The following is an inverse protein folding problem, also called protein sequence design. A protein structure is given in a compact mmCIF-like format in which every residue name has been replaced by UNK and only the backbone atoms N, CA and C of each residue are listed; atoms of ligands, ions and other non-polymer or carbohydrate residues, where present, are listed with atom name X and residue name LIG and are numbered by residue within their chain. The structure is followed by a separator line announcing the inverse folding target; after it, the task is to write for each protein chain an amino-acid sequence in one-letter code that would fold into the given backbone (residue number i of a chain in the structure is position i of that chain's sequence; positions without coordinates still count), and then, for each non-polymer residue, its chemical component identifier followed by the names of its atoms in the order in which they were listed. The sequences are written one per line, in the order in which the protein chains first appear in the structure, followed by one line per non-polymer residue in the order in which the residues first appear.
data_IF_020999908908
#
_entry.id   IF_020999908908
#
_cell.length_a   1.000
_cell.length_b   1.000
_cell.length_c   1.000
_cell.angle_alpha   90.00
_cell.angle_beta   90.00
_cell.angle_gamma   90.00
#
_symmetry.space_group_name_H-M   'P 1'
#
loop_
_entity.id
_entity.type
_entity.pdbx_description
1 polymer ?
#
# COMPACT_ATOMS: atom_id res chain seq x y z
N UNK A 1 -34.16 16.13 67.34
CA UNK A 1 -33.20 16.10 66.34
C UNK A 1 -33.65 15.61 65.48
N UNK A 2 -32.93 16.63 64.09
CA UNK A 2 -33.17 15.87 62.80
C UNK A 2 -32.05 15.55 62.32
N UNK A 3 -31.50 14.44 61.99
CA UNK A 3 -30.32 14.11 61.10
C UNK A 3 -30.70 14.86 59.64
N UNK A 4 -29.92 15.10 59.12
CA UNK A 4 -29.87 15.69 57.49
C UNK A 4 -28.91 14.45 57.18
N UNK A 5 -29.71 13.54 55.77
CA UNK A 5 -28.91 12.50 55.35
C UNK A 5 -28.44 13.57 54.15
N UNK A 6 -26.85 13.46 53.66
CA UNK A 6 -26.29 14.08 52.47
C UNK A 6 -26.20 13.34 51.91
N UNK A 7 -27.17 12.81 50.42
CA UNK A 7 -26.68 12.25 49.67
C UNK A 7 -25.35 12.58 48.32
N UNK A 8 -24.42 12.71 48.68
CA UNK A 8 -23.79 12.15 47.53
C UNK A 8 -24.12 11.33 46.15
N UNK A 9 -24.37 12.65 45.44
CA UNK A 9 -24.47 12.25 43.68
C UNK A 9 -23.12 12.25 43.57
N UNK A 10 -22.33 10.65 43.33
CA UNK A 10 -20.77 10.66 42.24
C UNK A 10 -21.18 10.87 40.89
N UNK A 11 -21.08 11.96 39.55
CA UNK A 11 -21.26 11.90 38.61
C UNK A 11 -19.83 11.08 37.99
N UNK A 12 -20.53 9.95 37.45
CA UNK A 12 -19.32 9.03 36.89
C UNK A 12 -19.05 9.29 35.24
N UNK A 13 -18.42 10.49 35.51
CA UNK A 13 -18.00 10.92 33.86
C UNK A 13 -17.21 9.73 33.13
N UNK A 14 -18.09 9.20 32.23
CA UNK A 14 -17.49 8.32 31.33
C UNK A 14 -17.31 8.80 30.29
N UNK A 15 -16.25 8.35 29.92
CA UNK A 15 -14.94 9.07 28.94
C UNK A 15 -15.64 8.34 27.62
N UNK A 16 -16.74 8.66 26.73
CA UNK A 16 -16.78 7.60 25.36
C UNK A 16 -15.65 8.16 25.07
N UNK A 17 -15.06 6.73 25.27
CA UNK A 17 -13.67 6.63 23.95
C UNK A 17 -14.59 6.21 22.20
N UNK A 18 -14.85 7.20 21.63
CA UNK A 18 -15.44 7.10 20.31
C UNK A 18 -14.37 6.25 19.05
N UNK A 19 -14.76 5.01 19.20
CA UNK A 19 -14.08 3.97 18.45
C UNK A 19 -14.28 4.33 17.19
N UNK A 20 -12.50 4.48 16.69
CA UNK A 20 -12.52 5.41 15.58
C UNK A 20 -13.17 4.22 14.31
N UNK A 21 -13.33 5.58 13.63
CA UNK A 21 -14.53 4.83 12.11
C UNK A 21 -13.60 3.53 11.49
N UNK A 22 -13.85 2.54 11.35
CA UNK A 22 -12.88 1.84 10.63
C UNK A 22 -12.90 2.17 8.94
N UNK A 23 -11.57 1.48 8.82
CA UNK A 23 -11.32 2.38 7.60
C UNK A 23 -10.33 3.93 7.75
N UNK A 24 -9.88 4.41 8.54
CA UNK A 24 -9.06 5.60 8.90
C UNK A 24 -7.70 5.31 8.80
N UNK A 25 -7.04 4.67 9.57
CA UNK A 25 -5.50 4.33 10.10
C UNK A 25 -4.81 4.80 9.12
N UNK A 26 -4.61 3.99 7.52
CA UNK A 26 -4.07 4.28 6.01
C UNK A 26 -4.36 4.76 5.41
N UNK A 27 -3.70 5.16 4.16
CA UNK A 27 -4.07 6.11 3.42
C UNK A 27 -4.69 4.35 2.01
N UNK A 28 -3.96 3.40 2.38
CA UNK A 28 -3.91 2.44 1.92
C UNK A 28 -2.79 1.20 1.78
N UNK A 29 -3.45 -0.28 1.91
CA UNK A 29 -2.61 -1.01 1.83
C UNK A 29 -2.40 -1.63 0.57
N UNK A 30 -0.67 -2.67 0.67
CA UNK A 30 -0.67 -3.57 -0.51
C UNK A 30 -1.35 -5.15 -0.11
N UNK A 31 -1.65 -5.43 -1.35
CA UNK A 31 -2.05 -6.52 -1.08
C UNK A 31 -1.33 -7.70 -2.43
N UNK A 32 -0.57 -8.52 -1.60
CA UNK A 32 0.01 -9.75 -2.96
C UNK A 32 -0.62 -10.97 -2.26
N UNK A 33 -0.17 -12.01 -3.14
CA UNK A 33 -1.02 -13.04 -3.30
C UNK A 33 -0.14 -14.47 -3.64
N UNK A 34 -0.12 -15.47 -3.54
CA UNK A 34 0.91 -16.93 -3.20
C UNK A 34 0.25 -16.89 -5.21
N UNK A 35 1.60 -16.69 -6.01
CA UNK A 35 1.32 -17.34 -7.18
C UNK A 35 1.58 -18.74 -7.20
N UNK A 36 1.90 -18.91 -6.25
CA UNK A 36 1.63 -21.03 -6.69
C UNK A 36 0.47 -21.39 -5.77
N UNK A 37 -0.02 -20.74 -4.95
CA UNK A 37 -1.42 -21.36 -4.36
C UNK A 37 -2.59 -20.27 -4.60
N UNK A 38 -2.82 -19.82 -6.12
CA UNK A 38 -3.84 -19.04 -6.20
C UNK A 38 -5.36 -19.05 -5.23
N UNK A 39 -5.64 -17.22 -4.50
CA UNK A 39 -6.92 -17.83 -3.65
C UNK A 39 -7.90 -17.68 -4.20
N UNK A 40 -8.84 -17.90 -4.19
CA UNK A 40 -10.28 -18.09 -4.89
C UNK A 40 -10.95 -16.62 -4.33
N UNK A 41 -11.68 -16.10 -4.78
CA UNK A 41 -12.84 -15.13 -5.22
C UNK A 41 -13.17 -15.05 -3.30
N UNK A 42 -13.56 -16.10 -2.81
CA UNK A 42 -13.96 -15.79 -1.56
C UNK A 42 -12.85 -15.32 -0.30
N UNK A 43 -11.54 -15.80 -0.96
CA UNK A 43 -10.74 -15.88 -0.14
C UNK A 43 -9.84 -14.14 0.06
N UNK A 44 -10.38 -13.67 -1.50
CA UNK A 44 -9.84 -12.53 -2.00
C UNK A 44 -11.04 -11.47 -1.04
N UNK A 45 -12.04 -11.48 -1.25
CA UNK A 45 -12.91 -10.90 -0.16
C UNK A 45 -13.34 -10.91 1.25
N UNK A 46 -12.46 -11.81 2.03
CA UNK A 46 -12.55 -11.91 3.22
C UNK A 46 -11.18 -11.68 3.63
N UNK A 47 -10.41 -11.62 2.73
CA UNK A 47 -9.38 -10.74 3.06
C UNK A 47 -9.46 -9.19 2.77
N UNK A 48 -9.97 -8.65 1.69
CA UNK A 48 -10.61 -6.98 2.17
C UNK A 48 -11.50 -6.89 3.30
N UNK A 49 -12.49 -7.47 3.69
CA UNK A 49 -12.90 -7.78 4.78
C UNK A 49 -12.26 -7.18 5.94
N UNK A 50 -11.19 -7.77 6.33
CA UNK A 50 -10.02 -7.48 7.04
C UNK A 50 -9.19 -6.44 6.85
N UNK A 51 -8.95 -5.79 5.91
CA UNK A 51 -8.32 -4.58 5.47
C UNK A 51 -9.12 -3.80 5.37
N UNK A 52 -10.29 -3.58 5.37
CA UNK A 52 -11.84 -2.60 5.71
C UNK A 52 -11.65 -2.71 6.94
N UNK A 53 -11.02 -3.33 7.97
CA UNK A 53 -10.76 -2.54 9.55
C UNK A 53 -9.83 -1.26 9.49
N UNK A 54 -9.08 -1.42 8.48
CA UNK A 54 -8.03 -0.36 8.47
C UNK A 54 -7.39 0.97 7.52
N UNK A 55 -7.95 -0.03 6.12
CA UNK A 55 -8.04 1.17 4.93
C UNK A 55 -9.57 0.56 4.05
N UNK A 56 -9.71 1.78 3.53
CA UNK A 56 -10.58 1.94 2.33
C UNK A 56 -10.08 1.74 1.18
N UNK A 57 -8.84 1.67 0.84
CA UNK A 57 -8.26 1.24 0.12
C UNK A 57 -7.07 0.03 -0.47
N UNK A 58 -6.24 -0.72 -1.65
CA UNK A 58 -5.76 -1.46 -1.59
C UNK A 58 -5.29 -1.47 -2.98
N UNK A 59 -4.01 -2.06 -3.00
CA UNK A 59 -2.57 -2.17 -3.86
C UNK A 59 -3.31 -2.97 -4.57
N UNK A 60 -2.88 -3.81 -5.64
CA UNK A 60 -2.48 -5.53 -5.74
C UNK A 60 -1.50 -5.08 -7.39
N UNK A 61 -0.70 -6.20 -7.24
CA UNK A 61 0.17 -6.68 -8.21
C UNK A 61 0.36 -7.08 -9.38
N UNK A 62 -0.57 -7.50 -9.69
CA UNK A 62 -0.92 -8.34 -11.21
C UNK A 62 -2.39 -8.68 -11.39
N UNK A 63 -2.63 -7.97 -13.23
CA UNK A 63 -4.02 -8.22 -13.70
C UNK A 63 -4.46 -9.61 -13.99
N UNK A 64 -2.77 -10.34 -14.65
CA UNK A 64 -3.24 -11.85 -15.28
C UNK A 64 -2.75 -13.25 -14.21
N UNK A 65 -1.80 -12.51 -13.36
CA UNK A 65 -1.78 -13.78 -12.30
C UNK A 65 -2.73 -14.00 -11.14
N UNK A 66 -2.73 -15.45 -11.19
CA UNK A 66 -4.27 -16.03 -10.71
C UNK A 66 -5.66 -15.09 -10.95
N UNK A 67 -5.80 -14.56 -11.70
CA UNK A 67 -6.81 -13.47 -12.38
C UNK A 67 -7.19 -12.65 -11.01
N UNK A 68 -5.92 -11.96 -10.73
CA UNK A 68 -6.24 -11.00 -9.44
C UNK A 68 -6.78 -9.62 -9.63
N UNK A 69 -6.44 -8.93 -11.12
CA UNK A 69 -7.70 -8.05 -11.45
C UNK A 69 -8.57 -8.25 -11.24
N UNK A 70 -9.29 -8.86 -11.61
CA UNK A 70 -10.86 -9.29 -11.89
C UNK A 70 -11.23 -9.52 -10.44
N UNK A 71 -10.64 -10.44 -10.08
CA UNK A 71 -10.87 -11.14 -8.75
C UNK A 71 -11.10 -9.82 -7.35
N UNK A 72 -9.77 -9.47 -7.39
CA UNK A 72 -9.79 -7.90 -6.57
C UNK A 72 -10.71 -6.55 -6.79
N UNK A 73 -10.77 -6.84 -7.82
CA UNK A 73 -12.42 -5.52 -8.76
C UNK A 73 -13.44 -5.91 -8.35
N UNK A 74 -13.86 -6.77 -8.42
CA UNK A 74 -15.09 -7.56 -8.09
C UNK A 74 -14.89 -7.27 -6.52
N UNK A 75 -14.26 -8.02 -5.75
CA UNK A 75 -14.19 -7.95 -4.05
C UNK A 75 -14.27 -6.35 -3.83
N UNK A 76 -13.26 -5.37 -4.57
CA UNK A 76 -13.68 -4.05 -4.49
C UNK A 76 -14.49 -3.11 -4.13
N UNK A 77 -15.34 -3.27 -5.53
CA UNK A 77 -16.78 -2.82 -5.53
C UNK A 77 -17.86 -3.37 -5.33
N UNK A 78 -17.89 -4.68 -4.41
CA UNK A 78 -18.59 -5.28 -3.67
C UNK A 78 -19.15 -4.62 -2.21
N UNK A 79 -17.47 -4.25 -1.92
CA UNK A 79 -17.33 -3.50 -0.55
C UNK A 79 -17.31 -2.23 -0.39
N UNK A 80 -17.17 -1.79 -1.78
CA UNK A 80 -17.21 0.07 -1.64
C UNK A 80 -15.60 0.17 -1.56
N UNK A 81 -14.81 -0.56 -1.82
CA UNK A 81 -13.08 -0.14 -1.62
C UNK A 81 -12.85 0.38 -2.99
N UNK A 82 -12.00 1.75 -2.70
CA UNK A 82 -10.88 2.03 -3.73
C UNK A 82 -9.94 0.90 -4.03
N UNK A 83 -9.06 1.07 -5.26
CA UNK A 83 -8.48 -0.07 -5.74
C UNK A 83 -7.45 0.22 -6.69
N UNK A 84 -6.37 0.43 -6.89
CA UNK A 84 -4.84 0.56 -7.41
C UNK A 84 -4.54 -0.55 -7.81
N UNK A 85 -4.96 -0.99 -9.32
CA UNK A 85 -4.84 -2.27 -9.92
C UNK A 85 -3.50 -2.61 -10.52
N UNK A 86 -2.46 -3.23 -10.01
CA UNK A 86 -1.22 -3.18 -10.76
C UNK A 86 -0.95 -4.34 -11.66
N UNK A 87 -0.22 -4.32 -12.46
CA UNK A 87 0.23 -4.71 -13.75
C UNK A 87 1.87 -5.53 -13.76
N UNK A 88 1.88 -6.61 -13.72
CA UNK A 88 3.44 -7.26 -13.11
C UNK A 88 4.14 -7.54 -14.77
N UNK A 89 5.29 -6.22 -14.96
CA UNK A 89 5.54 -6.56 -16.10
C UNK A 89 7.61 -6.91 -15.73
N UNK A 90 7.81 -7.88 -16.40
CA UNK A 90 9.43 -8.21 -16.20
C UNK A 90 9.75 -9.04 -17.64
N UNK A 91 8.43 -8.99 -18.53
CA UNK A 91 9.37 -9.80 -19.69
C UNK A 91 8.25 -8.97 -20.53
N UNK A 92 8.36 -8.60 -22.52
CA UNK A 92 7.02 -8.67 -22.89
C UNK A 92 6.69 -9.42 -22.88
N UNK A 93 5.97 -10.65 -22.80
CA UNK A 93 4.95 -11.53 -22.44
C UNK A 93 4.36 -11.41 -21.47
N UNK A 94 5.06 -10.82 -20.32
CA UNK A 94 4.18 -10.75 -19.03
C UNK A 94 3.28 -9.51 -19.29
N UNK A 95 4.03 -8.35 -20.08
CA UNK A 95 3.09 -6.97 -20.35
C UNK A 95 1.93 -7.30 -21.42
N UNK A 96 2.10 -8.55 -22.31
CA UNK A 96 0.92 -8.59 -23.59
C UNK A 96 -0.07 -9.20 -22.10
N UNK A 97 0.13 -10.49 -21.22
CA UNK A 97 -0.43 -11.13 -20.49
C UNK A 97 -1.24 -10.14 -19.24
N UNK A 98 -0.63 -9.42 -19.08
CA UNK A 98 -1.77 -8.14 -18.16
C UNK A 98 -2.31 -7.22 -19.04
N UNK A 99 -1.87 -7.20 -20.09
CA UNK A 99 -2.62 -6.29 -21.01
C UNK A 99 -3.95 -6.79 -21.70
N UNK A 100 -4.18 -8.41 -21.83
CA UNK A 100 -5.05 -9.21 -22.38
C UNK A 100 -5.87 -9.55 -20.99
N UNK A 101 -5.65 -9.36 -19.80
CA UNK A 101 -6.42 -9.31 -18.79
C UNK A 101 -7.11 -8.32 -18.26
N UNK A 102 -6.24 -7.07 -18.74
CA UNK A 102 -6.86 -5.62 -17.82
C UNK A 102 -7.85 -5.41 -19.23
N UNK A 103 -8.23 -5.85 -20.32
CA UNK A 103 -9.26 -5.58 -21.56
C UNK A 103 -9.82 -6.66 -21.36
N UNK A 104 -9.60 -7.61 -21.21
CA UNK A 104 -11.04 -8.41 -20.79
C UNK A 104 -11.93 -7.95 -19.08
N UNK A 105 -11.06 -7.97 -18.41
CA UNK A 105 -11.98 -6.82 -17.37
C UNK A 105 -13.02 -5.74 -17.80
N UNK A 106 -12.18 -4.96 -18.69
CA UNK A 106 -12.74 -4.07 -19.35
C UNK A 106 -13.82 -4.28 -20.12
N UNK A 107 -14.30 -5.03 -20.86
CA UNK A 107 -15.03 -5.53 -21.91
C UNK A 107 -15.79 -6.73 -20.87
N UNK A 108 -15.62 -6.96 -19.84
CA UNK A 108 -16.72 -7.88 -18.74
C UNK A 108 -17.70 -7.14 -18.49
N UNK A 109 -17.80 -5.78 -18.50
CA UNK A 109 -19.15 -4.51 -17.87
C UNK A 109 -18.77 -4.15 -16.04
N UNK A 110 -17.84 -4.81 -15.89
CA UNK A 110 -17.21 -4.61 -14.37
C UNK A 110 -16.95 -3.24 -14.17
N UNK A 111 -17.47 -2.45 -13.05
CA UNK A 111 -17.40 -1.36 -12.41
C UNK A 111 -15.82 -0.91 -12.16
N UNK A 112 -15.29 0.20 -13.14
CA UNK A 112 -14.17 0.60 -12.81
C UNK A 112 -14.03 2.27 -11.99
N UNK A 113 -15.49 2.76 -11.52
CA UNK A 113 -15.68 3.64 -10.31
C UNK A 113 -15.05 3.61 -9.11
N UNK A 114 -14.37 2.61 -8.31
CA UNK A 114 -13.46 2.61 -7.52
C UNK A 114 -12.08 2.11 -7.66
N UNK A 115 -11.32 2.46 -8.95
CA UNK A 115 -10.07 2.05 -9.38
C UNK A 115 -9.68 3.59 -9.71
N UNK A 116 -9.00 3.94 -8.52
CA UNK A 116 -7.85 5.11 -8.33
C UNK A 116 -6.36 4.95 -9.63
N UNK A 117 -5.93 4.22 -9.85
CA UNK A 117 -5.53 3.79 -11.26
C UNK A 117 -5.00 2.74 -11.56
N UNK A 118 -4.18 2.91 -12.71
CA UNK A 118 -3.75 1.35 -13.02
C UNK A 118 -2.08 1.73 -13.08
N UNK A 119 -1.43 1.28 -12.20
CA UNK A 119 -0.37 1.09 -11.85
C UNK A 119 0.38 -0.14 -12.93
N UNK A 120 1.61 0.31 -14.15
CA UNK A 120 1.68 -0.42 -15.25
C UNK A 120 3.58 -0.76 -14.42
N UNK A 121 3.63 -1.77 -14.18
CA UNK A 121 5.00 -2.16 -13.46
C UNK A 121 5.29 -1.70 -12.23
N UNK A 122 6.05 -2.68 -10.90
CA UNK A 122 6.49 -2.02 -9.93
C UNK A 122 8.00 -2.40 -10.13
N UNK A 123 9.00 -1.23 -10.02
CA UNK A 123 10.14 -1.79 -10.13
C UNK A 123 10.92 -1.95 -10.77
N UNK A 124 10.11 -1.67 -12.19
CA UNK A 124 10.66 -2.45 -13.67
C UNK A 124 11.93 -1.87 -14.12
N UNK A 125 12.40 -0.42 -13.60
CA UNK A 125 13.52 -0.16 -13.92
C UNK A 125 14.60 -0.18 -13.25
N UNK A 126 14.59 -0.09 -12.04
CA UNK A 126 15.33 -0.58 -11.30
C UNK A 126 15.27 -2.52 -11.10
N UNK A 127 14.98 -3.09 -11.73
CA UNK A 127 14.82 -4.09 -11.56
C UNK A 127 15.75 -4.84 -13.26
N UNK A 128 15.60 -3.39 -13.66
CA UNK A 128 16.43 -3.48 -15.63
C UNK A 128 15.56 -4.64 -16.35
N UNK A 129 14.04 -4.93 -15.87
CA UNK A 129 13.24 -5.79 -16.53
C UNK A 129 13.08 -5.27 -18.43
N UNK A 130 13.08 -4.24 -18.09
CA UNK A 130 13.02 -3.55 -19.67
C UNK A 130 14.10 -1.90 -19.72
N UNK A 131 13.92 -1.01 -20.59
CA UNK A 131 14.74 0.26 -20.66
C UNK A 131 13.30 1.02 -20.35
N UNK A 132 14.05 2.23 -19.85
CA UNK A 132 12.83 3.24 -19.88
C UNK A 132 11.62 3.43 -21.01
N UNK A 133 12.33 3.95 -22.22
CA UNK A 133 11.54 4.06 -23.31
C UNK A 133 10.22 2.75 -23.93
N UNK A 134 10.98 1.55 -23.84
CA UNK A 134 9.79 0.62 -23.38
C UNK A 134 8.39 0.67 -22.16
N UNK A 135 9.00 1.19 -21.13
CA UNK A 135 8.13 1.23 -20.03
C UNK A 135 7.44 2.34 -20.55
N UNK A 136 7.66 3.18 -20.97
CA UNK A 136 6.87 4.78 -21.19
C UNK A 136 6.38 4.71 -22.82
N UNK A 137 6.58 3.05 -23.28
CA UNK A 137 5.35 2.84 -24.44
C UNK A 137 4.38 1.82 -23.86
N UNK A 138 4.77 1.30 -23.18
CA UNK A 138 3.60 0.46 -22.34
C UNK A 138 2.47 1.05 -21.57
N UNK A 139 2.96 2.22 -20.58
CA UNK A 139 2.23 3.19 -19.79
C UNK A 139 1.35 3.88 -20.92
N UNK A 140 1.81 4.48 -22.05
CA UNK A 140 1.58 5.04 -23.04
C UNK A 140 0.02 4.12 -23.60
N UNK A 141 0.55 3.00 -23.76
CA UNK A 141 -1.02 2.10 -24.26
C UNK A 141 -1.59 1.49 -23.59
N UNK A 142 -1.42 1.15 -22.20
CA UNK A 142 -2.34 1.69 -21.30
C UNK A 142 -3.37 2.57 -20.78
N UNK A 143 -2.54 4.00 -21.09
CA UNK A 143 -3.71 5.24 -20.62
C UNK A 143 -4.25 5.49 -22.36
N UNK A 144 -3.84 4.70 -23.03
CA UNK A 144 -4.79 4.71 -24.29
C UNK A 144 -6.08 4.08 -24.05
N UNK A 145 -6.11 3.54 -23.59
CA UNK A 145 -7.03 2.55 -23.32
C UNK A 145 -8.05 2.70 -22.07
N UNK A 146 -7.43 3.47 -20.77
CA UNK A 146 -8.10 3.60 -19.61
C UNK A 146 -8.51 4.91 -19.82
N UNK A 147 -7.74 5.66 -20.36
CA UNK A 147 -7.91 7.07 -19.45
C UNK A 147 -8.81 7.97 -20.14
N UNK A 148 -9.61 7.20 -21.80
CA UNK A 148 -11.47 7.82 -22.16
C UNK A 148 -12.19 7.23 -20.76
N UNK A 149 -11.64 6.45 -20.30
CA UNK A 149 -13.22 6.21 -18.74
C UNK A 149 -12.65 6.98 -17.64
N UNK A 150 -11.79 7.90 -17.56
CA UNK A 150 -11.64 8.49 -16.66
C UNK A 150 -10.58 7.84 -15.22
N UNK A 151 -9.96 6.96 -15.86
CA UNK A 151 -8.96 6.20 -15.32
C UNK A 151 -7.17 6.57 -15.41
N UNK A 152 -6.54 6.95 -13.89
CA UNK A 152 -5.26 6.99 -13.79
C UNK A 152 -4.11 6.23 -14.06
N UNK A 153 -3.13 6.48 -14.88
CA UNK A 153 -2.61 5.60 -14.73
C UNK A 153 -1.17 6.04 -14.28
N UNK A 154 0.32 5.01 -13.53
CA UNK A 154 0.95 5.47 -13.21
C UNK A 154 1.95 4.44 -13.23
N UNK A 155 3.27 4.23 -12.66
CA UNK A 155 4.00 3.02 -12.46
C UNK A 155 4.42 3.18 -11.20
N UNK A 156 4.90 2.33 -10.34
CA UNK A 156 5.77 2.47 -9.14
C UNK A 156 7.35 2.15 -9.56
N UNK A 157 8.04 3.03 -9.03
CA UNK A 157 9.37 2.34 -8.92
C UNK A 157 9.85 2.92 -7.57
N UNK A 158 11.24 2.44 -7.21
CA UNK A 158 12.14 3.48 -6.10
C UNK A 158 12.47 4.90 -6.50
N UNK A 159 12.53 5.76 -5.57
CA UNK A 159 11.79 7.46 -5.46
C UNK A 159 13.42 8.02 -6.52
N UNK A 160 14.17 7.46 -7.04
CA UNK A 160 15.35 7.57 -8.09
C UNK A 160 14.96 7.20 -9.04
N UNK A 161 14.54 6.24 -9.62
CA UNK A 161 14.67 5.75 -11.29
C UNK A 161 12.80 6.02 -11.95
N UNK A 162 12.95 7.76 -11.72
CA UNK A 162 11.71 8.02 -12.83
C UNK A 162 12.50 8.85 -13.82
N UNK A 163 13.22 8.44 -14.45
CA UNK A 163 13.26 9.59 -16.17
C UNK A 163 12.33 9.99 -16.74
N UNK A 164 12.63 11.53 -17.18
CA UNK A 164 11.69 12.15 -17.97
C UNK A 164 11.17 12.07 -18.92
N UNK A 165 11.34 10.41 -19.83
CA UNK A 165 10.46 9.82 -20.68
C UNK A 165 9.19 9.20 -20.15
N UNK A 166 9.52 8.45 -19.02
CA UNK A 166 8.44 7.56 -18.59
C UNK A 166 7.83 8.71 -17.51
N UNK A 167 8.28 9.76 -16.94
CA UNK A 167 7.72 10.45 -15.93
C UNK A 167 6.49 11.68 -17.58
N UNK A 168 6.92 11.59 -18.39
CA UNK A 168 5.88 12.10 -19.21
C UNK A 168 4.43 11.91 -19.43
N UNK A 169 4.45 10.24 -19.87
CA UNK A 169 3.50 9.48 -19.68
C UNK A 169 2.38 9.50 -18.84
N UNK A 170 2.96 9.44 -17.12
CA UNK A 170 2.36 9.57 -16.02
C UNK A 170 1.40 10.19 -16.09
N UNK A 171 -0.08 9.98 -15.10
CA UNK A 171 -0.93 11.09 -14.36
C UNK A 171 -0.10 11.41 -13.10
N UNK A 172 0.85 10.69 -12.20
CA UNK A 172 0.90 11.00 -11.27
C UNK A 172 2.12 9.99 -10.99
N UNK A 173 3.32 10.13 -9.92
CA UNK A 173 4.67 9.06 -9.97
C UNK A 173 3.96 8.48 -8.16
N UNK A 174 4.25 7.61 -8.12
CA UNK A 174 4.26 6.09 -7.32
C UNK A 174 5.56 5.68 -6.57
N UNK A 175 6.01 5.87 -5.38
CA UNK A 175 7.37 5.33 -5.12
C UNK A 175 7.46 4.87 -4.16
N UNK A 176 8.66 3.83 -4.18
CA UNK A 176 8.95 3.01 -3.04
C UNK A 176 10.31 2.99 -2.52
N UNK A 177 10.32 3.02 -1.41
CA UNK A 177 11.26 3.33 -0.74
C UNK A 177 11.35 2.66 0.89
N UNK A 178 12.11 1.77 1.27
CA UNK A 178 12.56 0.76 1.91
C UNK A 178 13.56 0.79 2.62
N UNK A 179 13.99 2.68 3.78
CA UNK A 179 15.14 2.43 4.79
C UNK A 179 15.47 1.15 5.55
N UNK A 180 14.37 0.28 5.52
CA UNK A 180 15.55 -1.20 6.36
C UNK A 180 16.70 -1.22 5.48
N UNK A 181 15.99 -1.84 4.01
CA UNK A 181 17.15 -2.35 2.75
C UNK A 181 18.03 -0.87 2.29
N UNK A 182 18.30 -0.35 3.11
CA UNK A 182 19.60 0.60 3.35
C UNK A 182 20.36 0.46 4.58
N UNK A 183 19.65 -0.05 5.58
CA UNK A 183 20.50 -0.61 6.68
C UNK A 183 20.77 1.18 7.69
N UNK A 184 19.28 1.76 7.38
CA UNK A 184 19.72 2.95 8.55
C UNK A 184 18.85 2.54 9.74
N UNK A 185 19.44 3.12 11.07
CA UNK A 185 18.36 2.74 12.34
C UNK A 185 17.07 2.77 12.20
N UNK A 186 16.39 1.85 12.56
CA UNK A 186 14.61 2.74 12.77
C UNK A 186 14.15 3.75 13.33
N UNK A 187 14.81 4.37 14.05
CA UNK A 187 14.86 5.74 14.64
C UNK A 187 14.76 7.16 13.28
N UNK A 188 15.75 6.48 12.38
CA UNK A 188 16.09 7.21 11.63
C UNK A 188 15.28 7.08 10.17
N UNK A 189 14.52 5.77 10.43
CA UNK A 189 13.84 4.75 8.77
C UNK A 189 12.74 5.96 8.45
N UNK A 190 11.63 6.64 9.34
CA UNK A 190 11.07 7.95 8.66
C UNK A 190 11.04 8.74 8.41
N UNK A 191 12.28 9.36 8.92
CA UNK A 191 12.98 10.77 8.22
C UNK A 191 13.53 10.41 7.12
N UNK A 192 14.76 9.17 6.78
CA UNK A 192 15.09 8.65 5.77
C UNK A 192 13.60 8.65 4.43
N UNK A 193 12.64 7.95 4.92
CA UNK A 193 11.64 8.14 3.95
C UNK A 193 11.10 9.56 3.81
N UNK A 194 10.63 10.38 4.24
CA UNK A 194 10.77 11.74 3.54
C UNK A 194 11.69 11.96 3.03
N UNK A 195 12.77 12.22 3.30
CA UNK A 195 13.82 12.80 2.60
C UNK A 195 13.82 11.68 1.01
N UNK A 196 13.42 10.80 0.82
CA UNK A 196 13.38 10.46 0.17
C UNK A 196 12.16 10.77 -0.90
N UNK A 197 10.94 10.71 -0.13
CA UNK A 197 9.64 11.61 -0.95
C UNK A 197 9.94 12.74 -1.52
N UNK A 198 10.86 13.76 -0.65
CA UNK A 198 11.06 15.20 -1.12
C UNK A 198 11.69 15.36 -1.99
N UNK A 199 13.19 14.61 -2.21
CA UNK A 199 13.89 13.98 -3.64
C UNK A 199 13.15 13.97 -4.70
N UNK A 200 12.14 12.77 -4.51
CA UNK A 200 11.36 12.31 -5.91
C UNK A 200 10.66 13.75 -6.37
N UNK A 201 9.95 14.13 -5.35
CA UNK A 201 9.05 15.43 -5.49
C UNK A 201 9.91 16.31 -6.18
N UNK A 202 11.33 16.79 -5.34
CA UNK A 202 11.80 17.78 -5.89
C UNK A 202 12.90 18.22 -7.65
N UNK A 203 13.51 16.68 -7.55
CA UNK A 203 14.20 16.21 -8.49
C UNK A 203 13.65 15.05 -9.71
N UNK A 204 12.35 14.57 -9.59
CA UNK A 204 11.75 13.49 -10.53
C UNK A 204 10.68 14.01 -10.90
N UNK A 205 9.64 14.26 -10.04
CA UNK A 205 8.22 14.57 -10.15
C UNK A 205 7.95 15.40 -11.75
N UNK A 206 8.79 16.18 -11.91
CA UNK A 206 8.26 17.28 -13.14
C UNK A 206 7.20 18.39 -13.03
N UNK A 207 6.66 18.38 -11.54
CA UNK A 207 5.53 19.02 -11.02
C UNK A 207 4.70 17.86 -10.63
N UNK A 208 4.61 16.84 -11.28
CA UNK A 208 3.13 15.79 -10.95
C UNK A 208 3.54 15.13 -9.81
N UNK A 209 1.86 15.19 -9.18
CA UNK A 209 1.53 14.66 -7.64
C UNK A 209 2.68 13.86 -6.88
N UNK A 210 3.28 13.23 -6.39
CA UNK A 210 4.07 12.02 -5.77
C UNK A 210 3.39 11.24 -4.60
N UNK A 211 3.24 10.31 -4.81
CA UNK A 211 2.54 9.06 -3.46
C UNK A 211 3.62 8.26 -3.29
N UNK A 212 3.82 7.73 -1.96
CA UNK A 212 4.05 6.59 -1.80
C UNK A 212 3.15 5.13 -1.76
N UNK A 213 4.13 3.98 -2.75
CA UNK A 213 3.42 3.10 -2.94
C UNK A 213 3.76 2.04 -2.37
N UNK A 214 4.94 2.36 -1.71
CA UNK A 214 5.39 1.07 -0.97
C UNK A 214 6.60 1.53 0.22
N UNK A 215 6.53 1.07 1.22
CA UNK A 215 6.93 1.29 2.33
C UNK A 215 6.89 0.52 3.49
N UNK A 216 7.91 -0.10 4.56
CA UNK A 216 7.60 -0.72 5.40
C UNK A 216 8.43 -1.22 6.75
N UNK A 217 8.68 -2.39 7.42
CA UNK A 217 9.69 -2.54 8.02
C UNK A 217 9.04 -4.12 8.57
N UNK A 218 10.38 -5.04 8.59
CA UNK A 218 9.71 -6.49 8.53
C UNK A 218 9.75 -6.35 10.39
N UNK A 219 9.14 -7.65 10.50
CA UNK A 219 8.65 -8.02 12.10
C UNK A 219 9.79 -9.14 12.91
N UNK A 220 10.24 -9.38 11.69
CA UNK A 220 11.08 -10.97 12.13
C UNK A 220 12.35 -11.54 10.36
N UNK A 221 13.38 -11.66 10.49
CA UNK A 221 13.90 -12.25 9.70
C UNK A 221 15.51 -11.90 9.80
N UNK A 222 16.88 -11.91 8.55
CA UNK A 222 17.93 -11.45 9.25
C UNK A 222 17.99 -10.16 8.69
N UNK A 223 18.90 -9.32 10.10
CA UNK A 223 19.08 -7.80 10.14
C UNK A 223 19.99 -7.23 8.87
N UNK A 224 19.87 -6.28 8.26
CA UNK A 224 20.51 -5.33 7.05
C UNK A 224 21.21 -4.44 7.63
N UNK A 225 22.54 -4.05 7.72
CA UNK A 225 22.99 -3.17 8.36
C UNK A 225 22.93 -2.69 9.21
N UNK A 226 22.56 -1.28 9.84
CA UNK A 226 22.00 -1.40 10.99
C UNK A 226 20.23 -1.63 11.54
N UNK A 227 19.59 -2.00 10.43
CA UNK A 227 18.47 -1.83 10.13
C UNK A 227 17.99 -3.78 10.82
N UNK A 228 17.32 -3.46 11.96
CA UNK A 228 16.81 -4.95 12.86
C UNK A 228 15.67 -5.16 12.46
N UNK A 229 15.28 -6.50 12.13
CA UNK A 229 14.15 -6.83 12.03
C UNK A 229 13.63 -7.24 13.13
N UNK A 230 12.32 -6.67 13.97
CA UNK A 230 11.78 -7.10 14.91
C UNK A 230 10.25 -6.41 15.41
N UNK A 231 10.01 -7.46 16.18
CA UNK A 231 8.07 -6.36 16.16
C UNK A 231 8.19 -4.86 17.07
N UNK A 232 9.18 -4.96 17.51
CA UNK A 232 9.42 -3.52 18.27
C UNK A 232 9.50 -2.49 17.01
N UNK A 233 10.63 -2.92 16.53
CA UNK A 233 11.29 -1.27 15.53
C UNK A 233 9.97 -1.95 14.19
N UNK A 234 9.29 -2.85 13.46
CA UNK A 234 7.82 -2.80 13.19
C UNK A 234 6.80 -1.52 13.78
N UNK A 235 7.08 -1.72 14.79
CA UNK A 235 5.80 -0.64 15.33
C UNK A 235 6.75 0.47 15.43
N UNK A 236 7.98 1.06 16.11
CA UNK A 236 8.27 1.89 15.94
C UNK A 236 8.22 2.78 14.44
N UNK A 237 8.83 1.87 13.49
CA UNK A 237 8.91 2.63 11.96
C UNK A 237 6.99 2.73 12.17
N UNK A 238 6.59 1.95 12.21
CA UNK A 238 4.87 1.65 11.93
C UNK A 238 4.01 3.32 11.97
N UNK A 239 4.59 3.80 13.66
CA UNK A 239 4.13 5.01 13.74
C UNK A 239 4.77 6.19 13.32
N UNK A 240 6.26 6.25 13.42
CA UNK A 240 6.64 7.34 13.02
C UNK A 240 6.46 7.33 11.06
N UNK A 241 6.27 6.66 10.18
CA UNK A 241 6.16 6.62 9.16
C UNK A 241 4.13 7.21 9.27
N UNK A 242 3.73 6.73 9.79
CA UNK A 242 2.09 7.50 9.89
C UNK A 242 2.03 9.07 10.56
N UNK A 243 2.85 8.98 11.31
CA UNK A 243 3.12 10.27 12.00
C UNK A 243 3.65 11.28 10.79
N UNK A 244 4.66 11.10 10.37
CA UNK A 244 5.55 11.87 9.22
C UNK A 244 4.45 12.10 7.69
N UNK A 245 3.82 11.03 7.81
CA UNK A 245 3.31 10.80 6.32
C UNK A 245 1.76 12.19 6.51
N UNK A 246 1.13 11.63 7.74
CA UNK A 246 -0.23 12.37 8.07
C UNK A 246 0.30 13.82 7.95
N UNK A 247 1.23 14.09 8.97
CA UNK A 247 1.83 15.43 9.38
C UNK A 247 2.05 16.30 7.97
N UNK A 248 2.58 16.17 6.43
CA UNK A 248 2.80 16.58 5.69
C UNK A 248 2.03 16.17 4.43
N UNK A 249 1.03 15.34 4.90
CA UNK A 249 -0.12 15.48 3.99
C UNK A 249 0.35 14.47 2.18
N UNK A 250 0.96 13.40 2.93
CA UNK A 250 1.55 12.81 2.01
C UNK A 250 0.37 11.07 2.28
N UNK A 251 -0.06 10.73 0.44
CA UNK A 251 -0.28 9.45 0.48
C UNK A 251 0.85 8.48 0.71
N UNK A 252 0.13 7.29 1.40
CA UNK A 252 0.90 6.58 1.65
C UNK A 252 0.41 5.20 2.27
N UNK A 253 0.77 4.04 0.74
CA UNK A 253 -0.19 2.70 0.80
C UNK A 253 1.22 1.67 1.62
N UNK A 254 1.32 1.23 3.01
CA UNK A 254 1.50 0.49 3.46
C UNK A 254 2.01 -0.96 2.84
N UNK A 255 3.37 -1.60 2.96
CA UNK A 255 3.58 -2.35 2.24
C UNK A 255 3.65 -3.54 3.96
N UNK A 256 2.90 -4.29 3.90
CA UNK A 256 1.94 -5.01 3.31
C UNK A 256 1.24 -5.62 4.22
N UNK A 257 -0.32 -5.48 3.99
CA UNK A 257 -1.67 -5.91 4.36
C UNK A 257 -1.54 -7.49 5.32
N UNK A 258 -0.82 -8.87 4.84
CA UNK A 258 -0.73 -9.48 5.37
C UNK A 258 1.02 -10.08 5.65
N UNK A 259 1.62 -10.75 6.05
CA UNK A 259 2.57 -11.68 6.44
C UNK A 259 2.95 -12.96 5.49
N UNK A 260 3.38 -12.69 5.03
CA UNK A 260 3.87 -13.81 3.56
C UNK A 260 4.42 -15.14 3.32
N UNK A 261 4.17 -16.33 4.18
CA UNK A 261 4.86 -17.32 4.82
C UNK A 261 5.15 -18.17 3.86
N UNK A 262 4.94 -17.73 2.71
CA UNK A 262 5.32 -18.72 1.45
C UNK A 262 6.64 -17.72 0.70
N UNK A 263 6.71 -16.83 1.40
CA UNK A 263 8.43 -15.68 1.13
C UNK A 263 9.57 -16.51 1.48
N UNK A 264 10.53 -15.99 1.85
CA UNK A 264 11.81 -15.99 2.43
C UNK A 264 12.58 -15.48 3.10
N UNK A 265 13.21 -15.19 4.15
CA UNK A 265 13.59 -14.41 4.89
C UNK A 265 12.92 -13.42 5.44
N UNK A 266 13.11 -12.02 5.54
CA UNK A 266 12.42 -10.85 5.80
C UNK A 266 10.77 -10.88 4.63
N UNK A 267 11.15 -11.10 3.85
CA UNK A 267 10.08 -10.87 3.03
C UNK A 267 9.01 -11.74 3.24
N UNK A 268 8.95 -12.53 4.16
CA UNK A 268 7.55 -13.14 4.71
C UNK A 268 6.78 -12.52 5.87
N UNK A 269 7.64 -11.81 6.65
CA UNK A 269 7.38 -11.01 7.93
C UNK A 269 7.46 -8.88 7.57
N UNK A 270 6.42 -8.27 6.54
CA UNK A 270 6.39 -7.38 6.45
C UNK A 270 5.16 -6.90 6.38
N UNK A 271 4.04 -7.65 6.71
CA UNK A 271 2.70 -7.84 6.96
C UNK A 271 2.27 -6.83 8.34
N UNK A 272 0.86 -5.99 8.31
CA UNK A 272 0.54 -5.65 9.68
C UNK A 272 -0.26 -6.39 10.19
N UNK A 273 -0.57 -7.52 9.68
CA UNK A 273 -1.42 -8.70 9.99
C UNK A 273 -0.81 -10.60 10.01
N UNK A 274 -1.44 -11.18 10.54
CA UNK A 274 -1.04 -12.34 10.78
C UNK A 274 -1.24 -12.99 9.57
N UNK A 275 -0.74 -14.12 8.89
CA UNK A 275 -1.85 -15.28 7.63
C UNK A 275 -3.30 -15.10 7.60
N UNK A 276 -3.62 -15.04 8.94
CA UNK A 276 -5.01 -15.53 9.54
C UNK A 276 -5.68 -14.43 9.42
N UNK A 277 -5.20 -13.05 8.98
CA UNK A 277 -5.87 -11.62 9.09
C UNK A 277 -5.91 -10.91 10.71
N UNK A 278 -5.24 -11.70 12.13
CA UNK A 278 -5.13 -11.10 13.38
C UNK A 278 -4.22 -10.01 12.79
N UNK A 279 -4.49 -8.75 13.58
CA UNK A 279 -3.74 -7.48 13.51
C UNK A 279 -2.05 -8.34 14.51
N UNK A 280 -1.29 -8.21 13.97
CA UNK A 280 -0.17 -8.50 14.85
C UNK A 280 -0.22 -7.56 16.32
N UNK A 281 -0.13 -7.74 17.25
CA UNK A 281 -0.36 -7.30 18.55
C UNK A 281 0.26 -6.07 19.18
N UNK A 282 1.46 -5.88 18.90
CA UNK A 282 2.57 -5.55 18.99
C UNK A 282 2.17 -3.55 18.23
N UNK A 283 1.45 -3.52 16.92
CA UNK A 283 1.14 -2.86 16.35
C UNK A 283 -0.30 -1.99 16.49
N UNK A 284 -1.27 -2.53 17.53
CA UNK A 284 -1.87 -2.11 17.98
C UNK A 284 -1.76 -0.88 18.52
N UNK A 285 -1.35 -0.31 19.29
CA UNK A 285 -0.72 0.71 19.97
C UNK A 285 -0.74 1.52 18.92
N UNK A 286 0.35 1.73 18.09
CA UNK A 286 0.98 2.13 16.69
C UNK A 286 -0.48 2.47 16.15
N UNK A 287 -1.24 1.81 15.81
CA UNK A 287 -2.57 2.08 14.58
C UNK A 287 -3.55 2.91 15.58
N UNK A 288 -3.88 2.70 17.04
CA UNK A 288 -5.14 3.03 17.72
C UNK A 288 -4.33 4.49 18.47
N UNK A 289 -3.81 4.41 18.86
CA UNK A 289 -2.92 5.73 19.27
C UNK A 289 -3.20 6.96 18.67
N UNK A 290 -3.32 8.37 18.56
CA UNK A 290 -2.24 9.17 17.73
C UNK A 290 -1.04 9.42 18.02
N UNK A 291 -0.39 8.64 17.48
CA UNK A 291 1.17 9.13 17.08
C UNK A 291 1.92 10.78 17.10
N UNK A 292 2.36 11.01 18.30
CA UNK A 292 2.84 12.63 18.18
C UNK A 292 4.08 11.98 17.73
N UNK A 293 4.41 12.98 16.83
CA UNK A 293 6.02 12.87 16.31
C UNK A 293 6.22 14.91 15.65
#
# INVERSE_FOLDING_TARGET
MLKKLVLLLTVGISTLVTAATPGTYFYGLNYGINPNACPSYEQIKGDFEKIQLYTNRVRTFSMSVCNQGALALQAANELGMNIYLGMWIDTPATFESEMAALTNVMQSGASFDKVDAIIVGSEVLYRKDTDENTLADYIKKVGQLVRPKGIQVTTADVYYEFPPVVVAELDFLMMNAFPYWEGVTVENGATTLIEHFNSAVLGKSLGKPVRISETGWPSSGPNFGASIASPENEKLYLSNALCLTRKNNIDMIYFSAFDEPYKAGVEAHWGIMNPDGTLKTDLSTSLFANPTC
#
